data_IF_140672928927
#
_entry.id   IF_140672928927
#
_cell.length_a   1.000
_cell.length_b   1.000
_cell.length_c   1.000
_cell.angle_alpha   90.00
_cell.angle_beta   90.00
_cell.angle_gamma   90.00
#
_symmetry.space_group_name_H-M   'P 1'
#
loop_
_entity.id
_entity.type
_entity.pdbx_description
1 polymer ?
#
# COMPACT_ATOMS: atom_id res chain seq x y z
N UNK A 1 -14.34 -13.19 0.19
CA UNK A 1 -12.87 -13.96 -0.57
C UNK A 1 -12.61 -14.71 -0.39
N UNK A 2 -12.57 -15.68 -1.81
CA UNK A 2 -12.22 -17.13 -0.95
C UNK A 2 -11.24 -17.62 -0.84
N UNK A 3 -10.33 -17.86 0.16
CA UNK A 3 -9.02 -18.23 0.05
C UNK A 3 -7.78 -18.28 -0.74
N UNK A 4 -8.44 -19.21 -1.88
CA UNK A 4 -7.31 -19.90 -2.91
C UNK A 4 -6.98 -18.70 -3.61
N UNK A 5 -7.61 -17.37 -3.44
CA UNK A 5 -7.53 -16.34 -4.43
C UNK A 5 -6.52 -15.42 -3.48
N UNK A 6 -6.36 -15.50 -2.05
CA UNK A 6 -5.26 -15.03 -1.38
C UNK A 6 -3.51 -15.27 -2.27
N UNK A 7 -3.03 -14.06 -2.83
CA UNK A 7 -1.49 -14.49 -2.78
C UNK A 7 -0.70 -13.88 -1.48
N UNK A 8 -0.39 -14.38 -1.00
CA UNK A 8 0.53 -13.97 0.94
C UNK A 8 1.89 -13.64 0.21
N UNK A 9 2.11 -12.35 0.35
CA UNK A 9 3.42 -11.66 0.06
C UNK A 9 4.18 -11.08 1.48
N UNK A 10 5.12 -10.70 1.42
CA UNK A 10 6.13 -10.22 2.22
C UNK A 10 7.63 -10.18 2.75
N UNK A 11 8.25 -9.43 2.91
CA UNK A 11 9.83 -9.25 2.63
C UNK A 11 10.23 -10.49 4.32
N UNK A 12 9.62 -10.63 5.07
CA UNK A 12 10.22 -11.39 6.40
C UNK A 12 8.91 -12.64 6.56
N UNK A 13 9.34 -13.68 6.58
CA UNK A 13 8.48 -14.98 6.59
C UNK A 13 9.23 -15.90 7.60
N UNK A 14 8.54 -16.09 8.56
CA UNK A 14 8.71 -17.21 9.64
C UNK A 14 8.06 -18.44 9.50
N UNK A 15 8.64 -19.88 9.49
CA UNK A 15 8.07 -21.14 9.77
C UNK A 15 6.84 -20.81 10.07
N UNK A 16 5.92 -19.82 11.32
CA UNK A 16 4.12 -20.10 11.73
C UNK A 16 3.93 -19.30 11.02
N UNK A 17 4.69 -18.14 10.17
CA UNK A 17 3.21 -17.14 9.54
C UNK A 17 3.17 -18.07 8.04
N UNK A 18 3.65 -18.69 7.51
CA UNK A 18 3.76 -19.72 6.41
C UNK A 18 2.87 -20.57 6.48
N UNK A 19 3.08 -21.19 8.03
CA UNK A 19 1.77 -22.89 8.49
C UNK A 19 0.53 -21.76 8.40
N UNK A 20 0.29 -20.88 9.19
CA UNK A 20 -0.49 -20.18 9.32
C UNK A 20 -1.59 -19.54 7.63
N UNK A 21 -0.58 -19.13 6.62
CA UNK A 21 -0.97 -18.67 5.54
C UNK A 21 -1.68 -20.24 4.75
N UNK A 22 -1.44 -20.68 5.13
CA UNK A 22 -1.26 -22.62 4.26
C UNK A 22 -2.87 -22.73 5.25
N UNK A 23 -2.62 -23.13 6.34
CA UNK A 23 -3.86 -23.27 7.34
C UNK A 23 -5.43 -22.48 7.12
N UNK A 24 -5.09 -21.32 6.37
CA UNK A 24 -5.89 -20.86 5.78
C UNK A 24 -6.88 -20.83 4.37
N UNK A 25 -5.46 -21.63 3.90
CA UNK A 25 -5.93 -22.08 2.63
C UNK A 25 -5.43 -20.89 1.69
N UNK A 26 -4.43 -20.02 1.47
CA UNK A 26 -4.05 -19.42 0.33
C UNK A 26 -3.19 -20.11 -0.16
N UNK A 27 -3.67 -19.08 -1.72
CA UNK A 27 -3.57 -20.14 -3.29
C UNK A 27 -2.11 -19.89 -3.69
N UNK A 28 -1.91 -18.96 -3.34
CA UNK A 28 -0.12 -18.60 -3.47
C UNK A 28 0.77 -18.02 -2.41
N UNK A 29 1.71 -18.45 -2.50
CA UNK A 29 3.05 -17.78 -1.58
C UNK A 29 3.98 -16.92 -2.71
N UNK A 30 4.19 -16.04 -2.35
CA UNK A 30 5.53 -14.77 -2.80
C UNK A 30 6.98 -15.50 -2.49
N UNK A 31 7.56 -16.17 -2.93
CA UNK A 31 9.19 -16.56 -2.52
C UNK A 31 10.30 -14.96 -2.71
N UNK A 32 10.91 -14.61 -1.77
CA UNK A 32 11.80 -13.57 -2.29
C UNK A 32 12.99 -14.22 -1.63
N UNK A 33 13.76 -15.00 -1.48
CA UNK A 33 14.96 -15.71 -1.30
C UNK A 33 14.79 -17.05 -1.33
N UNK A 34 16.02 -17.73 -1.60
CA UNK A 34 15.94 -19.26 -1.23
C UNK A 34 15.84 -19.77 -0.38
N UNK A 35 15.86 -19.29 0.98
CA UNK A 35 15.26 -19.29 2.42
C UNK A 35 13.51 -19.63 2.41
N UNK A 36 13.00 -19.21 2.08
CA UNK A 36 11.60 -18.83 1.89
C UNK A 36 11.19 -20.30 0.92
N UNK A 37 11.90 -20.42 0.10
CA UNK A 37 11.13 -21.18 -0.95
C UNK A 37 11.81 -22.52 0.12
N UNK A 38 12.77 -22.98 0.91
CA UNK A 38 13.11 -23.93 1.57
C UNK A 38 12.07 -23.82 2.71
N UNK A 39 11.66 -22.81 3.42
CA UNK A 39 10.59 -22.60 4.89
C UNK A 39 9.39 -23.48 4.20
N UNK A 40 8.85 -23.08 2.71
CA UNK A 40 7.56 -23.12 2.13
C UNK A 40 7.39 -24.71 2.20
N UNK A 41 8.74 -25.19 1.18
CA UNK A 41 8.94 -26.55 1.11
C UNK A 41 8.71 -27.52 2.25
N UNK A 42 9.76 -26.89 3.12
CA UNK A 42 9.92 -27.98 4.62
C UNK A 42 8.22 -28.00 5.43
N UNK A 43 7.54 -27.28 5.45
CA UNK A 43 5.97 -26.90 6.15
C UNK A 43 5.40 -27.57 5.16
N UNK A 44 5.37 -27.61 3.67
CA UNK A 44 4.38 -28.38 3.18
C UNK A 44 4.51 -29.67 3.51
N UNK A 45 5.58 -30.57 3.58
CA UNK A 45 6.25 -31.97 3.87
C UNK A 45 5.66 -32.41 4.93
N UNK A 46 6.14 -31.94 6.24
CA UNK A 46 5.62 -31.84 7.17
C UNK A 46 4.08 -31.91 7.42
N UNK A 47 3.35 -31.55 6.50
CA UNK A 47 1.74 -31.61 6.79
C UNK A 47 1.63 -32.56 6.04
N UNK A 48 2.34 -33.97 5.82
CA UNK A 48 2.01 -34.68 4.89
C UNK A 48 1.88 -35.74 5.93
N UNK A 49 0.74 -36.81 5.53
CA UNK A 49 0.87 -38.43 6.39
C UNK A 49 2.31 -38.79 6.41
N UNK A 50 2.27 -39.75 7.57
CA UNK A 50 3.58 -40.65 7.60
C UNK A 50 3.29 -41.65 6.49
N UNK A 51 4.39 -41.77 5.92
CA UNK A 51 5.21 -43.10 4.91
C UNK A 51 4.27 -42.23 3.31
N UNK A 52 4.07 -40.97 3.31
CA UNK A 52 3.65 -40.36 1.42
C UNK A 52 5.16 -40.08 1.30
N UNK A 53 5.73 -39.77 1.79
CA UNK A 53 6.72 -39.67 1.38
C UNK A 53 7.77 -40.48 0.68
N UNK A 54 7.88 -41.77 1.51
CA UNK A 54 8.08 -43.07 0.90
C UNK A 54 7.56 -43.45 -0.74
N UNK A 55 6.62 -42.82 -0.47
CA UNK A 55 5.79 -43.22 -2.02
C UNK A 55 5.60 -42.18 -3.08
N UNK A 56 6.56 -41.43 -2.70
CA UNK A 56 6.55 -40.20 -4.00
C UNK A 56 5.11 -39.51 -4.17
N UNK A 57 4.19 -39.64 -3.68
CA UNK A 57 2.98 -39.26 -3.45
C UNK A 57 2.94 -37.97 -2.74
N UNK A 58 3.72 -36.46 -3.37
CA UNK A 58 3.38 -35.42 -2.87
C UNK A 58 1.70 -34.74 -3.36
N UNK A 59 0.68 -35.42 -2.31
CA UNK A 59 -0.77 -34.81 -3.01
C UNK A 59 -0.95 -33.26 -3.39
N UNK A 60 -0.21 -32.28 -2.60
CA UNK A 60 -0.34 -30.88 -2.73
C UNK A 60 0.70 -29.96 -2.75
N UNK A 61 1.55 -29.82 -3.37
CA UNK A 61 2.30 -28.82 -3.22
C UNK A 61 2.16 -27.27 -3.10
N UNK A 62 2.69 -26.45 -2.33
CA UNK A 62 2.01 -25.29 -2.46
C UNK A 62 2.90 -24.71 -4.11
N UNK A 63 1.40 -23.50 -4.22
CA UNK A 63 2.20 -22.91 -5.24
C UNK A 63 3.15 -21.60 -5.08
N UNK A 64 4.05 -21.21 -5.73
CA UNK A 64 5.09 -20.07 -5.43
C UNK A 64 5.16 -19.47 -6.84
N UNK A 65 5.61 -17.89 -6.25
CA UNK A 65 6.10 -16.92 -7.33
C UNK A 65 6.83 -16.71 -7.00
N UNK A 66 8.21 -16.48 -7.61
CA UNK A 66 9.38 -16.08 -7.65
C UNK A 66 9.65 -14.11 -7.88
N UNK A 67 9.72 -13.59 -6.85
CA UNK A 67 9.89 -12.57 -7.00
C UNK A 67 11.76 -11.88 -6.84
N UNK A 68 11.53 -11.49 -8.70
CA UNK A 68 12.91 -11.00 -8.74
C UNK A 68 13.07 -9.67 -8.15
N UNK A 69 14.24 -9.41 -8.10
CA UNK A 69 14.99 -8.28 -7.39
C UNK A 69 14.38 -6.99 -8.29
N UNK A 70 14.41 -5.81 -7.81
CA UNK A 70 14.49 -4.61 -8.60
C UNK A 70 16.30 -3.62 -8.62
N UNK A 71 16.59 -4.60 -7.17
CA UNK A 71 18.56 -3.95 -6.85
C UNK A 71 17.82 -3.04 -5.31
N UNK A 72 17.32 -3.81 -4.34
CA UNK A 72 16.73 -2.97 -3.27
C UNK A 72 17.04 -4.50 -2.23
N UNK A 73 16.52 -4.32 -1.44
CA UNK A 73 16.21 -5.52 -0.45
C UNK A 73 15.30 -6.38 -0.72
N UNK A 74 14.40 -6.06 -1.47
CA UNK A 74 13.49 -7.19 -2.03
C UNK A 74 13.73 -7.89 -2.77
N UNK A 75 13.14 -9.14 -3.10
CA UNK A 75 13.04 -10.22 -3.98
C UNK A 75 14.43 -11.20 -3.92
N UNK A 76 14.40 -11.79 -4.75
CA UNK A 76 15.95 -12.69 -5.14
C UNK A 76 16.96 -12.26 -6.26
N UNK A 77 18.27 -12.46 -6.53
CA UNK A 77 18.67 -12.40 -7.90
C UNK A 77 17.97 -13.17 -9.21
N UNK A 78 18.57 -12.91 -9.98
CA UNK A 78 17.86 -13.59 -11.60
C UNK A 78 18.57 -15.44 -11.01
N UNK A 79 20.29 -15.12 -10.68
CA UNK A 79 20.64 -16.54 -10.30
C UNK A 79 20.07 -17.31 -9.15
N UNK A 80 19.69 -16.71 -7.85
CA UNK A 80 19.18 -17.44 -7.37
C UNK A 80 17.47 -18.31 -7.89
N UNK A 81 16.63 -17.22 -8.98
CA UNK A 81 15.51 -18.18 -9.36
C UNK A 81 15.76 -19.15 -10.16
N UNK A 82 17.08 -18.93 -11.42
CA UNK A 82 17.56 -20.15 -11.83
C UNK A 82 17.76 -21.26 -10.94
N UNK A 83 18.51 -20.89 -9.89
CA UNK A 83 18.95 -22.16 -8.97
C UNK A 83 17.84 -23.13 -8.64
N UNK A 84 16.51 -21.85 -7.84
CA UNK A 84 15.34 -22.77 -7.55
C UNK A 84 14.55 -23.30 -8.44
N UNK A 85 14.40 -23.14 -9.91
CA UNK A 85 13.95 -23.77 -10.74
C UNK A 85 15.26 -25.05 -11.06
N UNK A 86 16.36 -24.74 -11.54
CA UNK A 86 16.85 -26.21 -12.02
C UNK A 86 17.38 -27.31 -10.66
N UNK A 87 16.87 -26.92 -9.17
CA UNK A 87 16.95 -27.88 -8.46
C UNK A 87 15.63 -27.64 -7.66
N UNK A 88 14.63 -28.79 -8.31
CA UNK A 88 13.31 -29.00 -7.58
C UNK A 88 13.06 -29.94 -6.88
N UNK A 89 14.28 -30.70 -6.78
CA UNK A 89 14.39 -32.16 -5.60
C UNK A 89 14.81 -31.38 -4.44
N UNK A 90 15.20 -30.71 -4.34
CA UNK A 90 15.55 -29.19 -2.97
C UNK A 90 14.37 -28.62 -2.08
N UNK A 91 13.03 -28.43 -3.35
CA UNK A 91 12.51 -27.86 -3.11
C UNK A 91 10.85 -29.09 -3.42
N UNK A 92 10.97 -30.19 -2.87
CA UNK A 92 10.06 -30.80 -3.33
C UNK A 92 8.58 -30.84 -2.92
N UNK A 93 8.23 -29.75 -1.91
CA UNK A 93 7.11 -29.30 -1.37
C UNK A 93 6.46 -28.08 -2.24
N UNK A 94 7.07 -27.36 -3.13
CA UNK A 94 6.48 -26.11 -4.02
C UNK A 94 6.28 -26.59 -4.89
N UNK A 95 5.70 -25.97 -5.99
CA UNK A 95 5.74 -26.04 -7.31
C UNK A 95 5.60 -24.31 -7.75
N UNK A 96 6.91 -23.87 -8.77
CA UNK A 96 6.98 -22.41 -8.94
C UNK A 96 6.63 -22.35 -10.16
N UNK A 97 5.22 -21.63 -10.24
CA UNK A 97 4.04 -21.41 -11.07
C UNK A 97 4.66 -19.79 -11.69
N UNK A 98 5.33 -19.03 -11.37
CA UNK A 98 5.68 -17.89 -12.14
C UNK A 98 6.70 -16.85 -11.50
N UNK A 99 6.76 -15.67 -11.88
CA UNK A 99 7.74 -15.02 -10.86
C UNK A 99 6.42 -13.45 -10.59
N UNK A 100 6.93 -12.89 -9.75
CA UNK A 100 6.60 -11.47 -9.28
C UNK A 100 8.18 -10.31 -9.19
N UNK A 101 7.14 -8.92 -10.02
CA UNK A 101 8.11 -7.91 -9.91
C UNK A 101 7.46 -6.86 -9.48
N UNK A 102 8.00 -6.03 -8.29
CA UNK A 102 7.90 -4.43 -7.83
C UNK A 102 8.69 -4.04 -7.47
N UNK A 103 9.10 -2.59 -8.49
CA UNK A 103 10.36 -1.76 -8.20
C UNK A 103 9.86 -0.50 -7.46
N UNK A 104 8.97 -0.13 -7.11
CA UNK A 104 8.43 0.87 -6.38
C UNK A 104 6.54 1.33 -7.13
N UNK A 105 6.58 3.06 -6.06
CA UNK A 105 5.53 3.54 -7.01
C UNK A 105 5.77 4.97 -7.42
N UNK A 106 4.98 5.55 -8.01
CA UNK A 106 4.57 6.81 -8.67
C UNK A 106 5.45 6.84 -9.66
N UNK A 107 5.66 5.85 -10.80
CA UNK A 107 6.19 5.25 -11.76
C UNK A 107 5.62 5.74 -13.05
N UNK A 108 6.27 6.38 -13.90
CA UNK A 108 5.98 7.19 -15.27
C UNK A 108 5.51 5.87 -16.48
N UNK A 109 5.07 5.79 -17.54
CA UNK A 109 5.23 4.96 -18.42
C UNK A 109 6.19 4.50 -18.67
N UNK A 110 7.72 4.91 -18.57
CA UNK A 110 9.18 4.98 -19.17
C UNK A 110 9.62 3.78 -17.97
N UNK A 111 8.86 4.22 -17.05
CA UNK A 111 9.66 3.13 -15.85
C UNK A 111 8.53 2.21 -16.11
N UNK A 112 7.52 2.00 -16.02
CA UNK A 112 6.61 0.86 -16.42
C UNK A 112 7.27 0.26 -17.36
N UNK A 113 7.41 0.72 -18.78
CA UNK A 113 7.99 -0.42 -20.14
C UNK A 113 9.56 -0.99 -19.45
N UNK A 114 9.92 -0.07 -18.97
CA UNK A 114 11.55 -0.83 -18.45
C UNK A 114 11.46 -2.08 -17.73
N UNK A 115 10.23 -2.06 -16.89
CA UNK A 115 10.28 -3.12 -15.51
C UNK A 115 9.89 -4.21 -16.64
N UNK A 116 8.88 -3.77 -17.48
CA UNK A 116 8.31 -5.44 -18.31
C UNK A 116 9.22 -5.45 -19.27
N UNK A 117 10.12 -4.56 -19.76
CA UNK A 117 11.38 -5.38 -20.87
C UNK A 117 12.03 -6.38 -19.96
N UNK A 118 12.61 -5.31 -18.62
CA UNK A 118 13.30 -6.51 -17.42
C UNK A 118 12.54 -7.94 -17.47
N UNK A 119 11.26 -7.88 -17.00
CA UNK A 119 10.54 -9.30 -16.50
C UNK A 119 10.41 -9.86 -18.23
N UNK A 120 10.11 -9.40 -19.26
CA UNK A 120 10.67 -10.53 -20.34
C UNK A 120 12.09 -10.88 -20.42
N UNK A 121 12.71 -10.02 -20.46
CA UNK A 121 14.44 -10.79 -20.87
C UNK A 121 14.34 -11.74 -19.71
N UNK A 122 14.20 -11.58 -18.38
CA UNK A 122 14.65 -12.97 -17.19
C UNK A 122 13.65 -13.84 -18.01
N UNK A 123 12.45 -13.87 -18.26
CA UNK A 123 11.22 -14.80 -18.51
C UNK A 123 11.68 -15.89 -20.17
N UNK A 124 12.61 -15.01 -20.75
CA UNK A 124 13.21 -15.41 -21.77
C UNK A 124 14.09 -16.51 -21.66
N UNK A 125 15.20 -15.90 -21.30
CA UNK A 125 16.50 -16.87 -19.95
C UNK A 125 16.21 -18.09 -20.00
N UNK A 126 14.82 -17.83 -18.75
CA UNK A 126 14.37 -18.83 -18.19
C UNK A 126 13.64 -19.99 -19.17
N UNK A 127 12.78 -19.68 -19.87
CA UNK A 127 12.22 -20.32 -20.80
C UNK A 127 13.44 -21.07 -21.85
N UNK A 128 14.30 -20.71 -22.58
CA UNK A 128 15.71 -21.16 -23.13
C UNK A 128 16.58 -21.99 -22.17
N UNK A 129 16.92 -21.70 -21.11
CA UNK A 129 17.88 -22.72 -20.24
C UNK A 129 17.09 -23.67 -19.78
N UNK A 130 15.74 -23.35 -18.85
CA UNK A 130 15.01 -24.52 -18.22
C UNK A 130 13.35 -24.78 -18.62
N UNK A 131 13.46 -24.90 -19.62
CA UNK A 131 11.74 -24.65 -20.32
C UNK A 131 10.74 -24.08 -19.76
N UNK A 132 11.25 -23.00 -18.67
CA UNK A 132 10.21 -22.66 -17.60
C UNK A 132 9.30 -21.82 -18.60
N UNK A 133 7.63 -22.08 -18.58
CA UNK A 133 6.78 -21.23 -18.79
C UNK A 133 6.25 -21.03 -17.43
N UNK A 134 5.95 -19.46 -16.80
CA UNK A 134 5.31 -19.04 -16.00
C UNK A 134 3.43 -19.20 -16.53
N UNK A 135 2.95 -19.53 -15.06
CA UNK A 135 1.14 -19.44 -15.33
C UNK A 135 0.60 -18.15 -14.84
N UNK A 136 1.67 -17.61 -14.58
CA UNK A 136 1.16 -16.02 -13.52
C UNK A 136 2.70 -14.91 -13.45
N UNK A 137 2.44 -14.02 -14.31
CA UNK A 137 3.33 -13.16 -14.15
C UNK A 137 2.84 -11.48 -12.97
N UNK A 138 3.28 -12.11 -11.30
CA UNK A 138 2.76 -10.73 -10.90
C UNK A 138 3.13 -9.58 -11.18
N UNK A 139 2.80 -8.06 -11.46
CA UNK A 139 3.52 -7.12 -11.65
C UNK A 139 2.88 -5.63 -10.63
N UNK A 140 3.75 -5.13 -10.39
CA UNK A 140 3.09 -4.00 -9.47
C UNK A 140 3.65 -2.57 -10.61
N UNK A 141 3.03 -1.90 -11.03
CA UNK A 141 2.99 -1.11 -12.53
C UNK A 141 3.28 0.38 -11.31
N UNK A 142 2.76 0.34 -10.39
CA UNK A 142 3.33 1.12 -9.28
C UNK A 142 3.01 3.06 -9.93
N UNK A 143 1.11 3.01 -10.46
CA UNK A 143 1.05 3.91 -11.11
C UNK A 143 1.33 5.26 -10.66
N UNK A 144 1.71 6.25 -11.06
CA UNK A 144 1.17 7.78 -10.37
C UNK A 144 0.13 8.17 -9.66
N UNK A 145 0.15 8.29 -8.16
CA UNK A 145 -1.04 9.15 -7.76
C UNK A 145 -0.97 10.40 -7.80
N UNK A 146 -1.80 11.76 -8.21
CA UNK A 146 -1.90 12.77 -8.56
C UNK A 146 -1.89 13.61 -6.81
N UNK A 147 -1.54 13.50 -5.89
CA UNK A 147 -1.94 14.03 -4.30
C UNK A 147 -2.80 15.31 -4.27
N UNK A 148 -1.71 15.71 -5.23
CA UNK A 148 -1.52 18.03 -4.58
C UNK A 148 -1.75 18.62 -6.56
N UNK A 149 -2.26 17.97 -7.36
CA UNK A 149 -2.39 18.43 -8.58
C UNK A 149 -3.89 18.78 -8.41
N UNK A 150 -4.36 19.91 -8.90
CA UNK A 150 -5.57 20.03 -9.35
C UNK A 150 -6.59 19.51 -10.21
N UNK A 151 -5.94 18.90 -11.30
CA UNK A 151 -6.36 18.56 -12.35
C UNK A 151 -5.73 16.99 -12.51
N UNK A 152 -5.87 16.23 -11.30
CA UNK A 152 -5.91 14.95 -10.95
C UNK A 152 -6.18 14.13 -11.47
N UNK A 153 -7.36 14.23 -12.00
CA UNK A 153 -8.35 13.02 -12.27
C UNK A 153 -8.07 12.80 -13.74
N UNK A 154 -7.58 13.83 -14.17
CA UNK A 154 -7.50 13.81 -16.06
C UNK A 154 -6.03 13.19 -16.17
N UNK A 155 -4.92 13.72 -14.91
CA UNK A 155 -4.03 12.98 -15.37
C UNK A 155 -3.66 11.62 -14.83
N UNK A 156 -4.40 11.42 -13.79
CA UNK A 156 -4.41 9.90 -13.80
C UNK A 156 -4.97 8.86 -14.09
N UNK A 157 -6.31 9.42 -14.87
CA UNK A 157 -6.98 8.70 -16.09
C UNK A 157 -6.12 8.90 -17.41
N UNK A 158 -5.22 9.70 -18.01
CA UNK A 158 -4.45 9.18 -18.97
C UNK A 158 -3.13 8.09 -18.55
N UNK A 159 -2.80 8.62 -17.21
CA UNK A 159 -1.30 7.54 -16.86
C UNK A 159 -1.73 5.86 -17.02
N UNK A 160 -3.59 5.92 -16.55
CA UNK A 160 -4.13 4.64 -16.21
C UNK A 160 -4.19 4.51 -17.93
N UNK A 161 -4.98 5.05 -18.78
CA UNK A 161 -5.21 4.42 -20.40
C UNK A 161 -3.89 4.13 -20.76
N UNK A 162 -2.45 4.97 -20.79
CA UNK A 162 -1.49 4.35 -21.68
C UNK A 162 -0.71 3.64 -20.63
N UNK A 163 -0.86 3.21 -19.57
CA UNK A 163 -0.43 2.00 -18.91
C UNK A 163 -0.77 0.55 -19.19
N UNK A 164 -2.62 0.87 -19.39
CA UNK A 164 -3.23 0.08 -19.62
C UNK A 164 -2.52 -0.79 -21.24
N UNK A 165 -2.52 0.67 -22.17
CA UNK A 165 -2.02 -0.03 -23.60
C UNK A 165 -0.77 -1.53 -23.16
N UNK A 166 0.03 -1.08 -22.65
CA UNK A 166 1.55 -1.44 -22.64
C UNK A 166 1.34 -2.60 -22.01
N UNK A 167 0.36 -2.62 -20.71
CA UNK A 167 -0.02 -3.96 -19.96
C UNK A 167 -0.59 -4.80 -20.89
N UNK A 168 -1.85 -4.62 -21.73
CA UNK A 168 -2.23 -5.47 -22.47
C UNK A 168 -1.40 -6.16 -23.26
N UNK A 169 -0.43 -5.31 -24.05
CA UNK A 169 0.31 -5.76 -25.34
C UNK A 169 1.15 -6.85 -24.56
N UNK A 170 1.83 -6.78 -22.75
CA UNK A 170 2.60 -7.44 -22.25
C UNK A 170 1.79 -8.73 -21.69
N UNK A 171 0.49 -8.80 -21.47
CA UNK A 171 -0.37 -9.53 -21.13
C UNK A 171 -0.76 -11.01 -22.58
N UNK A 172 -0.49 -10.18 -23.51
CA UNK A 172 -0.78 -11.34 -24.97
C UNK A 172 0.04 -12.39 -24.57
N UNK A 173 1.36 -12.17 -24.27
CA UNK A 173 2.50 -13.19 -24.67
C UNK A 173 2.78 -13.57 -23.21
N UNK A 174 2.21 -13.11 -21.93
CA UNK A 174 2.23 -14.18 -20.26
C UNK A 174 1.25 -13.48 -19.66
N UNK A 175 0.66 -14.75 -18.49
CA UNK A 175 -0.58 -14.43 -17.81
C UNK A 175 -0.19 -13.76 -16.89
N UNK A 176 -0.74 -11.95 -16.79
CA UNK A 176 -0.51 -11.13 -16.13
C UNK A 176 -1.60 -11.21 -14.91
N UNK A 177 -0.78 -10.67 -13.87
CA UNK A 177 -1.85 -10.24 -12.76
C UNK A 177 -1.23 -9.00 -12.24
N UNK A 178 -1.99 -8.05 -11.87
CA UNK A 178 -1.49 -6.84 -11.40
C UNK A 178 -1.69 -6.16 -9.90
N UNK A 179 -0.73 -5.79 -9.53
CA UNK A 179 -0.84 -5.31 -7.74
C UNK A 179 -0.65 -3.93 -8.00
N UNK A 180 -2.11 -2.89 -7.04
CA UNK A 180 -2.22 -1.46 -7.08
C UNK A 180 -2.71 -0.61 -6.26
N UNK A 181 -2.59 -0.96 -5.38
CA UNK A 181 -3.02 -0.73 -4.00
C UNK A 181 -3.42 0.43 -3.82
N UNK A 182 -2.05 1.42 -4.05
CA UNK A 182 -2.26 2.53 -3.85
C UNK A 182 -3.03 3.35 -4.78
N UNK A 183 -2.45 3.11 -5.72
CA UNK A 183 -3.55 3.86 -7.41
C UNK A 183 -4.96 3.59 -7.01
N UNK A 184 -5.28 2.39 -6.65
CA UNK A 184 -6.80 2.11 -6.64
C UNK A 184 -7.50 2.60 -5.52
N UNK A 185 -6.97 2.79 -4.28
CA UNK A 185 -7.49 3.29 -2.69
C UNK A 185 -6.79 4.87 -2.29
N UNK A 186 -6.44 5.46 -3.05
CA UNK A 186 -5.70 6.60 -2.47
C UNK A 186 -6.93 7.86 -2.76
N UNK A 187 -7.52 8.05 -3.71
CA UNK A 187 -8.60 8.68 -4.06
C UNK A 187 -9.97 8.83 -3.44
N UNK A 188 -9.86 7.46 -3.04
CA UNK A 188 -11.27 6.72 -1.88
C UNK A 188 -11.95 7.45 -0.93
N UNK A 189 -10.24 7.35 -0.22
CA UNK A 189 -10.21 8.19 0.71
C UNK A 189 -10.33 9.80 1.04
N UNK A 190 -11.11 10.01 2.74
CA UNK A 190 -11.35 11.37 3.21
C UNK A 190 -10.71 11.79 4.35
N UNK A 191 -10.14 12.48 4.92
CA UNK A 191 -10.12 12.39 6.21
C UNK A 191 -10.87 13.98 6.84
N UNK A 192 -11.35 14.13 7.61
CA UNK A 192 -11.95 15.65 7.96
C UNK A 192 -11.34 15.38 9.68
N UNK A 193 -11.01 16.91 9.85
CA UNK A 193 -10.70 17.57 11.02
C UNK A 193 -10.84 18.79 11.58
N UNK A 194 -11.12 19.49 12.63
CA UNK A 194 -11.92 20.95 12.99
C UNK A 194 -10.93 21.74 13.24
N UNK A 195 -11.36 22.83 13.00
CA UNK A 195 -10.53 24.12 13.28
C UNK A 195 -10.66 24.10 15.15
N UNK A 196 -9.96 24.02 15.90
CA UNK A 196 -9.75 23.99 17.34
C UNK A 196 -9.32 25.61 18.08
N UNK A 197 -8.73 26.10 17.19
CA UNK A 197 -8.39 27.82 17.07
C UNK A 197 -7.80 28.25 16.48
N UNK A 198 -7.33 29.39 15.90
CA UNK A 198 -7.00 30.66 15.54
C UNK A 198 -6.22 31.52 15.63
N UNK A 199 -4.80 31.96 15.21
CA UNK A 199 -3.81 32.65 15.46
C UNK A 199 -3.15 33.33 14.52
N UNK A 200 -2.92 34.52 14.80
CA UNK A 200 -1.94 35.21 14.45
C UNK A 200 -0.67 36.30 14.86
N UNK A 201 0.39 35.73 13.95
CA UNK A 201 1.83 36.28 14.66
C UNK A 201 2.13 36.82 13.50
N UNK A 202 2.24 38.37 13.43
CA UNK A 202 2.81 39.33 12.49
C UNK A 202 1.51 39.21 11.51
N UNK A 203 2.35 38.43 10.39
CA UNK A 203 1.77 38.55 8.52
C UNK A 203 1.25 37.05 8.59
N UNK A 204 1.79 35.83 9.25
CA UNK A 204 1.39 34.73 9.47
C UNK A 204 -0.37 34.29 9.95
N UNK A 205 -1.02 33.36 10.01
CA UNK A 205 -2.30 33.04 10.68
C UNK A 205 -2.10 31.44 10.20
N UNK A 206 -2.14 31.08 11.74
CA UNK A 206 -2.32 29.75 11.73
C UNK A 206 -3.53 29.21 12.37
N UNK A 207 -4.36 28.00 11.69
CA UNK A 207 -5.03 27.43 11.78
C UNK A 207 -5.21 25.98 12.76
N UNK A 208 -5.33 25.61 14.06
CA UNK A 208 -5.26 24.58 15.01
C UNK A 208 -6.22 23.64 14.94
N UNK A 209 -5.82 22.48 14.55
CA UNK A 209 -6.50 21.37 14.19
C UNK A 209 -6.80 20.28 15.12
N UNK A 210 -7.53 19.54 15.23
CA UNK A 210 -8.08 18.42 16.57
C UNK A 210 -6.84 17.70 15.98
N UNK A 211 -7.09 17.33 14.75
CA UNK A 211 -6.32 15.85 14.09
C UNK A 211 -4.43 16.37 14.15
N UNK A 212 -3.84 15.80 13.10
CA UNK A 212 -2.48 16.14 12.76
C UNK A 212 -1.54 15.42 12.44
N UNK A 213 -0.31 15.13 11.94
CA UNK A 213 0.62 14.11 11.25
C UNK A 213 0.35 13.28 11.67
N UNK A 214 0.01 13.00 12.83
CA UNK A 214 -0.13 11.72 13.52
C UNK A 214 -1.64 11.12 13.30
N UNK A 215 -2.41 11.75 12.33
CA UNK A 215 -3.58 11.05 11.43
C UNK A 215 -3.08 10.90 9.99
N UNK A 216 -2.71 12.02 9.68
CA UNK A 216 -2.54 11.92 8.18
C UNK A 216 -1.09 12.28 7.52
N UNK A 217 -0.78 11.25 6.65
CA UNK A 217 0.53 11.58 5.92
C UNK A 217 0.50 11.07 4.54
N UNK A 218 1.17 12.14 3.67
CA UNK A 218 0.67 12.46 2.28
C UNK A 218 2.34 11.55 1.77
N UNK A 219 2.07 10.44 0.87
CA UNK A 219 3.65 9.65 0.35
C UNK A 219 4.19 11.23 -0.76
N UNK A 220 5.31 11.41 -1.02
CA UNK A 220 6.21 12.61 -1.35
C UNK A 220 5.93 13.82 -0.43
N UNK A 221 4.83 13.99 0.55
CA UNK A 221 4.90 15.33 1.24
C UNK A 221 6.10 16.18 1.58
N UNK A 222 6.46 17.33 1.19
CA UNK A 222 8.22 17.65 1.42
C UNK A 222 7.89 19.41 2.28
N UNK A 223 7.89 18.97 3.52
CA UNK A 223 8.34 19.60 4.47
C UNK A 223 6.75 20.43 4.26
N UNK A 224 5.41 19.82 4.04
CA UNK A 224 4.24 20.15 4.47
C UNK A 224 4.48 21.85 3.07
N UNK A 225 5.25 21.67 2.12
CA UNK A 225 5.20 22.47 1.14
C UNK A 225 4.09 22.37 0.19
N UNK A 226 3.37 20.99 -0.03
CA UNK A 226 2.34 20.32 -1.50
C UNK A 226 0.88 21.05 -0.50
N UNK A 227 0.18 21.02 -1.47
CA UNK A 227 -1.35 21.03 -0.80
C UNK A 227 -2.22 20.19 -1.55
N UNK A 228 -3.04 19.27 -0.30
CA UNK A 228 -3.53 18.49 -1.11
C UNK A 228 -4.95 18.89 -1.40
N UNK A 229 -6.01 18.10 -1.47
CA UNK A 229 -6.88 18.57 -2.20
C UNK A 229 -8.00 19.03 -0.78
N UNK A 230 -8.32 20.27 -0.92
CA UNK A 230 -8.63 20.56 1.06
C UNK A 230 -9.83 21.21 0.92
N UNK A 231 -11.48 20.68 1.20
CA UNK A 231 -12.96 21.38 1.22
C UNK A 231 -13.17 21.71 2.52
N UNK A 232 -14.07 23.15 2.83
CA UNK A 232 -14.51 23.24 4.06
C UNK A 232 -15.46 23.28 4.32
N UNK A 233 -16.05 22.67 5.37
CA UNK A 233 -17.60 22.54 5.78
C UNK A 233 -17.66 23.45 7.16
N UNK A 234 -19.07 24.07 7.02
CA UNK A 234 -19.34 25.05 7.80
C UNK A 234 -20.48 24.74 8.30
N UNK A 235 -21.07 24.96 9.83
CA UNK A 235 -22.36 24.80 10.39
C UNK A 235 -23.18 25.45 9.50
N UNK A 236 -24.44 24.88 9.82
CA UNK A 236 -25.64 25.14 8.46
C UNK A 236 -25.88 26.66 8.78
N UNK A 237 -25.86 27.60 8.20
CA UNK A 237 -26.70 28.77 8.07
C UNK A 237 -25.16 30.04 7.31
N UNK A 238 -24.18 29.54 7.53
CA UNK A 238 -23.52 30.63 6.86
C UNK A 238 -22.64 30.73 5.27
N UNK A 239 -23.36 31.47 4.56
CA UNK A 239 -22.89 30.86 2.84
C UNK A 239 -20.92 31.75 3.06
N UNK A 240 -20.62 30.64 2.55
CA UNK A 240 -19.07 31.23 2.22
C UNK A 240 -18.31 31.70 1.30
N UNK A 241 -19.83 32.38 0.37
CA UNK A 241 -19.32 33.15 -1.29
C UNK A 241 -18.92 34.21 -1.03
N UNK A 242 -19.05 34.91 0.13
CA UNK A 242 -18.50 36.20 0.43
C UNK A 242 -17.00 36.87 1.62
N UNK A 243 -16.83 35.74 2.22
CA UNK A 243 -15.93 35.67 2.92
C UNK A 243 -14.36 35.89 1.81
N UNK A 244 -13.34 36.73 2.57
CA UNK A 244 -12.33 37.19 1.92
C UNK A 244 -11.45 35.86 1.95
N UNK A 245 -10.51 35.64 0.70
CA UNK A 245 -9.50 34.54 1.09
C UNK A 245 -8.07 34.96 1.68
N UNK A 246 -7.69 34.06 2.78
CA UNK A 246 -6.43 34.49 3.81
C UNK A 246 -5.80 33.14 3.13
N UNK A 247 -4.48 33.44 3.80
CA UNK A 247 -3.42 33.04 3.51
C UNK A 247 -3.13 31.92 5.59
N UNK A 248 -3.17 30.59 5.49
CA UNK A 248 -3.02 29.72 6.09
C UNK A 248 -1.68 28.94 6.53
N UNK A 249 -1.54 29.29 7.79
CA UNK A 249 -0.69 27.45 8.20
C UNK A 249 -1.60 26.48 9.06
N UNK A 250 -1.58 25.22 8.46
CA UNK A 250 -2.06 23.98 8.57
C UNK A 250 -1.60 23.47 9.94
N UNK A 251 -1.99 23.56 11.36
CA UNK A 251 -1.40 22.91 12.38
C UNK A 251 -2.02 21.85 13.06
N UNK A 252 -1.90 20.87 13.34
CA UNK A 252 -2.38 19.96 14.13
C UNK A 252 -2.05 20.09 15.52
N UNK A 253 -2.72 19.07 16.24
CA UNK A 253 -2.53 19.18 17.79
C UNK A 253 -1.68 18.61 18.50
N UNK A 254 -0.59 18.04 18.14
CA UNK A 254 0.83 17.72 18.69
C UNK A 254 2.10 18.91 19.09
N UNK A 255 2.07 18.80 20.45
CA UNK A 255 3.24 19.12 20.93
C UNK A 255 4.96 19.26 19.89
N UNK A 256 4.72 19.82 18.96
CA UNK A 256 5.72 20.13 18.21
C UNK A 256 5.99 20.72 16.84
N UNK A 257 6.81 21.50 16.35
CA UNK A 257 6.68 22.10 15.25
C UNK A 257 6.60 21.37 14.10
N UNK A 258 6.74 20.25 14.28
CA UNK A 258 6.80 19.42 13.26
C UNK A 258 5.32 19.18 12.36
N UNK A 259 4.62 19.19 13.45
CA UNK A 259 3.19 19.12 13.62
C UNK A 259 2.59 20.21 12.05
N UNK A 260 2.97 20.21 11.18
CA UNK A 260 2.13 20.59 10.03
C UNK A 260 1.68 20.61 8.93
N UNK A 261 0.48 20.67 8.59
CA UNK A 261 -0.31 19.28 7.69
C UNK A 261 0.47 20.32 6.28
N UNK A 262 -0.16 21.66 5.78
CA UNK A 262 0.07 22.72 5.23
C UNK A 262 1.19 23.67 5.48
N UNK A 263 1.84 23.95 4.78
CA UNK A 263 2.73 25.66 5.26
C UNK A 263 1.56 26.50 4.93
N UNK A 264 1.29 26.71 3.38
CA UNK A 264 0.71 27.85 2.92
C UNK A 264 -0.21 27.15 2.05
N UNK A 265 -1.52 27.72 2.76
CA UNK A 265 -2.70 27.08 1.66
C UNK A 265 -3.52 28.77 1.88
N UNK A 266 -4.09 29.06 0.69
CA UNK A 266 -5.06 30.50 0.51
C UNK A 266 -6.71 29.73 0.84
N UNK A 267 -7.44 30.14 1.67
CA UNK A 267 -8.26 29.14 1.76
C UNK A 267 -9.57 30.73 2.27
N UNK A 268 -10.88 30.34 2.27
CA UNK A 268 -12.00 31.33 2.44
C UNK A 268 -11.55 31.50 4.03
N UNK A 269 -11.94 32.81 4.75
CA UNK A 269 -11.47 32.98 6.16
C UNK A 269 -12.16 31.79 7.04
N UNK A 270 -11.39 30.96 7.69
CA UNK A 270 -11.59 29.89 8.85
C UNK A 270 -12.37 30.52 10.16
N UNK A 271 -13.38 30.23 10.36
CA UNK A 271 -14.01 29.83 12.13
C UNK A 271 -13.57 29.00 12.74
N UNK A 272 -14.18 29.33 13.92
CA UNK A 272 -13.79 27.77 14.91
C UNK A 272 -14.84 27.47 14.91
N UNK A 273 -14.68 25.86 14.56
CA UNK A 273 -15.58 24.71 14.61
C UNK A 273 -15.90 24.37 12.96
N UNK A 274 -15.13 24.98 11.99
CA UNK A 274 -14.95 24.70 10.80
C UNK A 274 -14.71 23.06 10.68
N UNK A 275 -14.79 22.39 9.86
CA UNK A 275 -14.43 21.10 9.97
C UNK A 275 -13.26 21.57 7.93
N UNK A 276 -12.50 20.92 7.87
CA UNK A 276 -11.58 20.38 7.05
C UNK A 276 -11.66 19.49 6.61
N UNK A 277 -11.82 18.85 5.27
CA UNK A 277 -11.70 17.75 4.08
C UNK A 277 -10.72 17.71 3.65
N UNK A 278 -9.84 16.88 3.84
CA UNK A 278 -8.29 16.53 3.18
C UNK A 278 -8.81 15.24 2.38
N UNK A 279 -8.75 15.52 1.14
CA UNK A 279 -8.60 14.26 0.08
C UNK A 279 -7.11 13.28 -0.45
N UNK A 280 -7.69 12.26 -1.08
CA UNK A 280 -6.83 11.17 -1.50
C UNK A 280 -6.01 10.43 -0.42
N UNK A 281 -6.96 10.35 1.12
CA UNK A 281 -6.24 9.35 1.83
C UNK A 281 -6.35 7.76 1.99
N UNK A 282 -7.07 7.41 1.03
CA UNK A 282 -7.54 5.94 1.24
C UNK A 282 -5.91 5.22 1.25
N UNK A 283 -5.02 5.40 1.24
CA UNK A 283 -3.71 4.46 0.79
C UNK A 283 -2.87 4.98 1.85
N UNK A 284 -2.44 3.63 2.45
CA UNK A 284 -1.36 4.31 3.81
C UNK A 284 -1.53 5.30 4.66
N UNK A 285 -1.98 6.75 4.13
CA UNK A 285 -2.49 7.92 5.32
C UNK A 285 -2.16 7.78 6.57
N UNK A 286 -3.22 6.89 7.12
CA UNK A 286 -3.30 6.81 8.25
C UNK A 286 -2.38 6.01 8.91
N UNK A 287 -2.28 4.85 8.33
CA UNK A 287 -1.17 3.92 8.94
C UNK A 287 0.47 4.10 8.92
N UNK A 288 1.15 4.82 7.99
CA UNK A 288 2.15 5.55 7.78
C UNK A 288 2.28 6.28 8.44
N UNK A 289 1.26 7.11 9.26
CA UNK A 289 1.31 8.02 10.10
C UNK A 289 1.88 8.04 11.75
N UNK A 290 2.71 8.98 12.16
CA UNK A 290 3.32 8.71 13.71
C UNK A 290 2.19 8.36 14.82
N UNK A 291 1.46 7.76 14.99
CA UNK A 291 0.14 7.63 15.13
C UNK A 291 0.09 7.78 17.04
N UNK A 292 1.44 7.01 17.71
CA UNK A 292 1.28 7.06 18.89
C UNK A 292 2.28 8.05 19.47
N UNK A 293 2.54 8.53 18.85
CA UNK A 293 3.48 10.23 19.15
C UNK A 293 2.90 10.84 20.37
N UNK A 294 3.05 11.38 21.68
CA UNK A 294 2.12 12.34 22.26
C UNK A 294 0.77 11.74 22.77
N UNK A 295 0.61 10.30 22.72
CA UNK A 295 -0.32 9.94 23.12
C UNK A 295 -1.88 10.27 22.92
N UNK A 296 -2.01 11.26 21.30
CA UNK A 296 -3.38 11.46 20.99
C UNK A 296 -4.00 10.11 20.34
N UNK A 297 -5.12 10.57 20.45
CA UNK A 297 -6.48 9.50 19.80
C UNK A 297 -6.14 8.71 18.51
N UNK A 298 -5.99 7.96 18.58
CA UNK A 298 -6.34 7.47 16.50
C UNK A 298 -7.67 7.55 16.12
N UNK A 299 -7.88 8.20 15.06
CA UNK A 299 -9.13 8.47 14.11
C UNK A 299 -10.05 7.60 13.89
N UNK A 300 -11.44 7.70 14.13
CA UNK A 300 -12.42 6.99 13.69
C UNK A 300 -12.08 6.75 12.08
N UNK A 301 -12.63 5.29 12.13
CA UNK A 301 -12.56 4.64 10.35
C UNK A 301 -13.93 4.81 10.27
N UNK A 302 -15.02 5.28 8.73
CA UNK A 302 -16.12 4.92 8.76
C UNK A 302 -15.64 4.67 7.03
N UNK A 303 -16.14 3.26 6.65
CA UNK A 303 -17.08 3.17 5.08
C UNK A 303 -18.08 3.89 4.74
N UNK A 304 -18.17 4.19 3.68
CA UNK A 304 -19.40 4.85 3.13
C UNK A 304 -19.79 3.94 1.65
N UNK A 305 -20.75 3.54 1.58
CA UNK A 305 -21.73 3.21 0.33
C UNK A 305 -22.51 3.97 -0.21
N UNK A 306 -23.39 3.89 -1.21
CA UNK A 306 -23.97 4.28 -1.64
C UNK A 306 -25.95 3.19 -1.02
N UNK A 307 -25.41 2.27 -0.97
CA UNK A 307 -26.10 0.92 -0.65
C UNK A 307 -26.38 1.22 0.89
N UNK A 308 -25.27 1.09 1.91
CA UNK A 308 -25.41 0.80 3.18
C UNK A 308 -25.27 2.16 4.05
N UNK A 309 -24.67 3.32 2.99
CA UNK A 309 -24.70 4.64 3.94
C UNK A 309 -23.34 4.25 4.99
N UNK A 310 -23.06 5.01 5.79
CA UNK A 310 -22.17 4.93 6.44
C UNK A 310 -22.09 4.12 7.51
N UNK A 311 -20.74 3.42 7.72
CA UNK A 311 -20.69 2.36 8.52
C UNK A 311 -19.15 2.38 9.30
N UNK A 312 -19.41 2.58 10.59
CA UNK A 312 -18.24 2.65 11.53
C UNK A 312 -17.36 1.15 11.48
N UNK A 313 -16.35 1.53 10.67
CA UNK A 313 -15.20 0.26 11.14
C UNK A 313 -14.50 -0.18 11.88
N UNK A 314 -14.24 1.41 12.68
CA UNK A 314 -13.35 1.50 13.76
C UNK A 314 -13.61 2.62 14.60
N UNK A 315 -13.51 2.60 16.06
CA UNK A 315 -13.92 4.07 16.81
C UNK A 315 -12.93 4.47 17.14
N UNK A 316 -12.60 6.05 17.67
CA UNK A 316 -11.45 6.48 18.25
C UNK A 316 -10.89 5.71 19.24
N UNK A 317 -9.35 5.33 19.12
CA UNK A 317 -8.59 4.60 20.31
C UNK A 317 -7.93 5.36 21.14
N UNK A 318 -8.11 5.40 22.06
CA UNK A 318 -7.21 6.50 22.99
C UNK A 318 -5.70 5.51 22.68
N UNK A 319 -4.92 6.24 22.39
CA UNK A 319 -3.00 5.89 22.56
C UNK A 319 -2.22 6.10 23.44
N UNK A 320 -2.73 6.50 24.04
CA UNK A 320 -2.46 6.46 26.06
C UNK A 320 -2.60 5.21 26.53
N UNK A 321 -3.76 4.69 25.83
CA UNK A 321 -3.73 2.57 26.50
C UNK A 321 -2.42 2.06 26.04
N UNK A 322 -1.91 2.16 24.52
CA UNK A 322 -1.09 1.32 24.19
C UNK A 322 0.24 2.22 24.68
N UNK A 323 0.46 3.46 25.18
CA UNK A 323 1.55 3.76 25.92
C UNK A 323 1.83 3.82 27.04
N UNK A 324 0.72 3.03 27.48
CA UNK A 324 1.37 3.01 29.28
C UNK A 324 1.98 1.99 29.30
N UNK A 325 3.02 2.17 30.75
CA UNK A 325 3.58 0.69 30.97
C UNK A 325 2.61 -0.64 31.51
N UNK A 326 2.62 -1.91 31.15
CA UNK A 326 1.89 -2.54 31.12
C UNK A 326 0.91 -2.79 32.19
N UNK A 327 -0.75 -3.19 32.28
CA UNK A 327 -1.16 -3.84 33.47
C UNK A 327 -0.58 -5.20 32.90
N UNK A 328 -0.15 -6.03 33.61
CA UNK A 328 0.03 -7.48 32.84
C UNK A 328 -1.48 -8.32 32.47
N UNK A 329 -1.57 -8.09 31.59
CA UNK A 329 -2.25 -8.99 31.22
C UNK A 329 -2.70 -10.63 31.69
#
# INVERSE_FOLDING_TARGET
MKPESIIYSGVMKEKCDIERAVSYGAGILTCESIRHAALISEVMLERMPEGAHEAGLVEKKAQVILRLTSGNQFGMSLEDIEYIISHPDEFKGIMVIGIHYYSGTQKSLRKINKDLQKIKSALTGLKEKYGFEPQLVEYGPGLCVEYFEEDWQEREKQALDEAAEVLREFAVEYPLGIEMGRFLAASCGKYYTQVKDLKSTGDANYAILDGGIHHLNYFGQRMAMQVPPISIYRAAGVEFTELPDTDYTLCGSLCTVADVLVREVKLKKLELGDVLEFGHCGAYSVTEAPALFLSRQLPAIYAYSKEYGYECLREHIPAAEINLAGKKM
#
